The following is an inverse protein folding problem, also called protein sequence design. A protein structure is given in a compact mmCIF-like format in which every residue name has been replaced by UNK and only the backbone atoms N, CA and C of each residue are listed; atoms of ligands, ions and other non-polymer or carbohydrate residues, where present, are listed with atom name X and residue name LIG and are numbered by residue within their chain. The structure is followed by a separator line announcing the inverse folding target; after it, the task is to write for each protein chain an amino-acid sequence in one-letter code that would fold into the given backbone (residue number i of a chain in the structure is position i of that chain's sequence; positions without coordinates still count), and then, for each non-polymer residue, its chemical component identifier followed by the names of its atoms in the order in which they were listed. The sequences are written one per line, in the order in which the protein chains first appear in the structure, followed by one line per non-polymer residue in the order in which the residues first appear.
data_IF_343182337167
#
_entry.id   IF_343182337167
#
_cell.length_a   1.000
_cell.length_b   1.000
_cell.length_c   1.000
_cell.angle_alpha   90.00
_cell.angle_beta   90.00
_cell.angle_gamma   90.00
#
_symmetry.space_group_name_H-M   'P 1'
#
loop_
_entity.id
_entity.type
_entity.pdbx_description
1 polymer ?
#
# COMPACT_ATOMS: atom_id res chain seq x y z
N UNK A 1 -22.30 6.02 8.46
CA UNK A 1 -21.03 5.12 7.89
C UNK A 1 -19.68 5.45 9.03
N UNK A 2 -19.21 4.00 8.79
CA UNK A 2 -17.66 3.93 9.86
C UNK A 2 -16.96 5.14 9.34
N UNK A 3 -16.51 6.16 10.11
CA UNK A 3 -15.74 6.81 10.15
C UNK A 3 -14.35 6.08 10.08
N UNK A 4 -13.78 6.23 8.81
CA UNK A 4 -12.87 5.88 8.02
C UNK A 4 -11.29 6.26 7.91
N UNK A 5 -10.80 6.34 9.69
CA UNK A 5 -9.77 7.39 9.61
C UNK A 5 -8.70 7.00 8.91
N UNK A 6 -8.22 7.34 7.87
CA UNK A 6 -6.82 7.40 7.49
C UNK A 6 -5.45 8.35 8.00
N UNK A 7 -4.60 7.17 8.38
CA UNK A 7 -3.86 7.61 9.32
C UNK A 7 -2.46 8.44 8.45
N UNK A 8 -1.97 9.10 9.42
CA UNK A 8 -0.47 9.50 8.38
C UNK A 8 0.33 8.15 8.31
N UNK A 9 0.28 7.19 8.79
CA UNK A 9 1.28 5.77 8.54
C UNK A 9 0.41 5.63 7.38
N UNK A 10 -0.82 5.27 6.94
CA UNK A 10 -1.68 5.04 5.84
C UNK A 10 -1.32 5.34 4.95
N UNK A 11 -0.91 6.65 4.48
CA UNK A 11 -0.44 7.55 3.69
C UNK A 11 0.69 7.30 3.29
N UNK A 12 1.79 6.81 4.38
CA UNK A 12 3.31 7.32 3.90
C UNK A 12 3.56 5.83 3.33
N UNK A 13 2.80 4.81 3.71
CA UNK A 13 2.73 3.12 3.44
C UNK A 13 2.47 3.21 1.78
N UNK A 14 0.87 3.64 1.56
CA UNK A 14 0.86 3.89 -0.06
C UNK A 14 1.61 4.72 -1.07
N UNK A 15 2.36 6.18 -0.51
CA UNK A 15 3.13 6.85 -1.40
C UNK A 15 4.34 5.68 -1.45
N UNK A 16 4.87 5.03 -0.73
CA UNK A 16 6.33 3.89 -0.90
C UNK A 16 5.63 2.89 -1.91
N UNK A 17 4.31 2.10 -2.07
CA UNK A 17 3.71 1.11 -2.40
C UNK A 17 3.90 2.01 -4.09
N UNK A 18 3.55 3.44 -4.22
CA UNK A 18 3.00 3.72 -5.32
C UNK A 18 4.35 3.74 -6.33
N UNK A 19 5.72 4.43 -5.29
CA UNK A 19 7.07 4.58 -5.80
C UNK A 19 7.21 3.47 -6.54
N UNK A 20 7.15 2.56 -5.63
CA UNK A 20 7.55 0.79 -6.00
C UNK A 20 6.94 0.36 -7.34
N UNK A 21 5.82 0.85 -7.09
CA UNK A 21 5.04 0.00 -8.64
C UNK A 21 5.54 0.95 -9.91
N UNK A 22 5.61 2.74 -9.66
CA UNK A 22 6.64 2.92 -10.94
C UNK A 22 8.13 2.93 -10.81
N UNK A 23 8.93 2.61 -9.95
CA UNK A 23 10.09 2.09 -10.52
C UNK A 23 10.07 0.66 -11.16
N UNK A 24 8.79 -0.37 -10.94
CA UNK A 24 8.65 -1.45 -11.60
C UNK A 24 8.37 -1.14 -12.87
N UNK A 25 7.78 0.22 -13.27
CA UNK A 25 7.18 0.43 -15.00
C UNK A 25 5.89 -0.49 -14.87
N UNK A 26 5.07 -0.68 -13.54
CA UNK A 26 3.68 -1.15 -13.88
C UNK A 26 2.73 -0.09 -14.00
N UNK A 27 2.52 1.55 -13.64
CA UNK A 27 2.43 2.82 -13.96
C UNK A 27 3.17 3.86 -13.79
N UNK A 28 3.15 5.14 -14.25
CA UNK A 28 3.23 6.45 -13.93
C UNK A 28 2.41 7.19 -13.08
N UNK A 29 3.33 7.87 -11.92
CA UNK A 29 2.41 9.13 -11.10
C UNK A 29 2.43 10.24 -11.70
N UNK A 30 1.15 10.98 -12.09
CA UNK A 30 1.17 12.05 -12.48
C UNK A 30 1.34 13.50 -11.74
N UNK A 31 2.23 13.17 -10.62
CA UNK A 31 2.11 14.50 -9.46
C UNK A 31 3.50 13.42 -8.10
N UNK A 32 4.43 14.52 -9.28
CA UNK A 32 5.83 14.11 -8.25
C UNK A 32 6.11 14.27 -6.76
N UNK A 33 4.67 14.45 -6.18
CA UNK A 33 5.00 14.87 -4.65
C UNK A 33 4.11 13.68 -4.03
N UNK A 34 5.51 12.74 -3.52
CA UNK A 34 4.72 11.36 -2.37
C UNK A 34 5.38 11.47 -1.27
N UNK A 35 5.61 12.30 -0.80
CA UNK A 35 5.47 12.49 0.86
C UNK A 35 4.10 12.42 2.09
N UNK A 36 4.38 12.02 2.92
CA UNK A 36 5.66 11.63 3.45
C UNK A 36 5.56 9.73 3.07
N UNK A 37 6.96 9.26 3.33
CA UNK A 37 7.18 7.88 2.53
C UNK A 37 7.34 7.20 3.70
N UNK A 38 7.07 5.97 3.82
CA UNK A 38 7.12 4.74 4.52
C UNK A 38 8.88 3.71 4.56
N UNK A 39 9.49 3.63 5.86
CA UNK A 39 10.51 2.84 5.54
C UNK A 39 9.91 1.50 5.00
N UNK A 40 11.19 1.22 4.51
CA UNK A 40 11.00 -0.27 3.72
C UNK A 40 10.57 -1.72 5.05
N UNK A 41 11.03 -1.41 6.16
CA UNK A 41 11.26 -1.89 7.03
C UNK A 41 9.46 -1.71 7.76
N UNK A 42 8.56 -1.35 7.13
CA UNK A 42 7.46 -1.45 7.39
C UNK A 42 6.45 -2.04 6.07
N UNK A 43 6.98 -2.47 4.90
CA UNK A 43 6.73 -3.02 4.09
C UNK A 43 7.07 -4.16 3.80
N UNK A 44 6.30 -5.01 3.98
CA UNK A 44 6.46 -6.30 3.13
C UNK A 44 5.88 -6.77 1.75
N UNK A 45 7.32 -7.55 1.02
CA UNK A 45 6.60 -7.50 -0.06
C UNK A 45 6.89 -9.52 -0.48
N UNK A 46 6.16 -10.36 -0.92
CA UNK A 46 6.01 -11.53 -0.83
C UNK A 46 6.12 -12.23 -2.12
N UNK A 47 6.52 -12.80 -2.71
CA UNK A 47 6.95 -14.26 -3.59
C UNK A 47 5.22 -14.40 -4.48
N UNK A 48 4.42 -14.27 -5.65
CA UNK A 48 3.63 -14.66 -5.76
C UNK A 48 3.54 -15.97 -5.51
N UNK A 49 4.06 -17.02 -5.70
CA UNK A 49 4.10 -18.34 -5.39
C UNK A 49 3.96 -18.77 -3.60
N UNK A 50 4.69 -18.08 -2.87
CA UNK A 50 4.37 -17.98 -1.59
C UNK A 50 2.95 -17.66 -0.65
N UNK A 51 2.25 -16.86 -1.49
CA UNK A 51 1.06 -16.34 -1.58
C UNK A 51 0.15 -17.22 -0.64
N UNK A 52 0.23 -18.59 -0.95
CA UNK A 52 -0.67 -19.33 -0.36
C UNK A 52 -0.05 -19.81 1.03
N UNK A 53 0.73 -19.50 1.62
CA UNK A 53 1.15 -19.52 2.84
C UNK A 53 1.05 -18.78 3.59
N UNK A 54 0.36 -17.72 3.11
CA UNK A 54 0.29 -16.11 3.96
C UNK A 54 -1.19 -15.86 4.02
N UNK A 55 -1.87 -15.57 5.07
CA UNK A 55 -3.42 -15.11 5.51
C UNK A 55 -2.95 -13.50 5.53
N UNK A 56 -4.14 -13.44 4.20
CA UNK A 56 -3.92 -11.70 3.56
C UNK A 56 -4.98 -10.93 4.44
N UNK A 57 -5.23 -10.75 4.93
CA UNK A 57 -6.09 -9.52 5.58
C UNK A 57 -5.90 -8.03 5.40
N UNK A 58 -7.11 -7.59 4.44
CA UNK A 58 -7.13 -6.66 4.50
C UNK A 58 -7.47 -5.59 5.19
N UNK A 59 -7.14 -4.04 4.95
CA UNK A 59 -7.30 -3.63 6.75
C UNK A 59 -8.66 -2.51 6.47
N UNK A 60 -9.09 -2.64 5.32
CA UNK A 60 -10.81 -1.97 5.31
C UNK A 60 -11.07 -3.27 4.51
N UNK A 61 -12.92 -3.02 4.82
CA UNK A 61 -13.60 -4.37 3.95
C UNK A 61 -14.34 -2.81 3.09
N UNK A 62 -13.84 -3.16 1.93
CA UNK A 62 -14.60 -2.64 0.67
C UNK A 62 -15.88 -2.87 0.63
N UNK A 63 -16.95 -2.51 1.16
CA UNK A 63 -18.49 -2.44 1.35
C UNK A 63 -19.33 -3.73 2.02
N UNK A 64 -19.63 -3.90 3.37
CA UNK A 64 -20.66 -4.16 3.70
C UNK A 64 -22.04 -3.73 3.57
N UNK A 65 -22.58 -4.23 2.53
CA UNK A 65 -24.13 -4.20 2.65
C UNK A 65 -24.66 -4.55 3.65
#
# INVERSE_FOLDING_TARGET
GLQSDISESDIARRNTICRLMEEWGLFEILDDDLEPQASMSQIKIIPHKEKGEWELIPKYHIGRN
#
